data_IF_071453753997
#
_entry.id   IF_071453753997
#
_cell.length_a   1.000
_cell.length_b   1.000
_cell.length_c   1.000
_cell.angle_alpha   90.00
_cell.angle_beta   90.00
_cell.angle_gamma   90.00
#
_symmetry.space_group_name_H-M   'P 1'
#
loop_
_entity.id
_entity.type
_entity.pdbx_description
1 polymer ?
#
# COMPACT_ATOMS: atom_id res chain seq x y z
N UNK A 1 -8.70 -13.17 20.76
CA UNK A 1 -9.96 -13.60 20.86
C UNK A 1 -10.04 -14.80 19.94
N UNK A 2 -9.56 -15.43 19.94
CA UNK A 2 -9.89 -16.81 18.89
C UNK A 2 -10.66 -17.65 18.64
N UNK A 3 -11.25 -16.83 17.70
CA UNK A 3 -13.21 -17.34 16.95
C UNK A 3 -12.76 -19.16 16.45
N UNK A 4 -13.20 -19.96 16.96
CA UNK A 4 -13.06 -20.64 16.50
C UNK A 4 -14.76 -21.36 16.10
N UNK A 5 -14.63 -21.69 14.81
CA UNK A 5 -16.06 -21.62 14.01
C UNK A 5 -15.51 -22.23 12.64
N UNK A 6 -16.31 -23.54 12.55
CA UNK A 6 -16.39 -24.27 11.08
C UNK A 6 -15.10 -24.35 9.41
N UNK A 7 -13.64 -25.21 10.44
CA UNK A 7 -12.85 -25.81 8.97
C UNK A 7 -14.37 -26.73 8.02
N UNK A 8 -14.17 -25.65 6.97
CA UNK A 8 -15.07 -26.19 5.61
C UNK A 8 -14.28 -27.41 5.02
N UNK A 9 -15.38 -28.35 4.74
CA UNK A 9 -14.71 -29.53 3.82
C UNK A 9 -14.02 -29.49 2.41
N UNK A 10 -14.08 -28.70 1.72
CA UNK A 10 -13.08 -27.88 1.02
C UNK A 10 -11.58 -27.79 1.51
N UNK A 11 -11.25 -27.57 2.47
CA UNK A 11 -9.61 -27.35 3.21
C UNK A 11 -9.50 -29.02 3.46
N UNK A 12 -10.01 -29.97 3.93
CA UNK A 12 -10.04 -30.91 4.15
C UNK A 12 -9.52 -31.87 2.90
N UNK A 13 -10.22 -31.87 1.92
CA UNK A 13 -10.34 -32.31 0.70
C UNK A 13 -8.94 -32.01 0.12
N UNK A 14 -8.03 -31.25 0.18
CA UNK A 14 -6.93 -30.32 0.54
C UNK A 14 -6.18 -30.57 0.92
N UNK A 15 -6.09 -31.37 1.80
CA UNK A 15 -5.28 -31.98 3.60
C UNK A 15 -5.11 -31.16 3.86
N UNK A 16 -5.66 -29.80 4.39
CA UNK A 16 -5.11 -29.04 5.73
C UNK A 16 -6.45 -28.92 6.64
N UNK A 17 -5.39 -29.67 7.65
CA UNK A 17 -5.90 -30.46 8.34
C UNK A 17 -5.88 -29.84 9.66
N UNK A 18 -5.23 -28.15 9.91
CA UNK A 18 -4.64 -27.48 10.93
C UNK A 18 -4.35 -26.14 10.12
N UNK A 19 -4.86 -24.93 11.06
CA UNK A 19 -4.61 -23.97 10.73
C UNK A 19 -3.94 -22.77 11.78
N UNK A 20 -2.95 -21.91 11.63
CA UNK A 20 -2.90 -20.69 12.65
C UNK A 20 -2.74 -19.84 12.20
N UNK A 21 -3.11 -18.35 11.44
CA UNK A 21 -3.47 -17.07 11.71
C UNK A 21 -2.74 -16.15 12.58
N UNK A 22 -2.30 -15.12 12.15
CA UNK A 22 -1.32 -14.23 13.16
C UNK A 22 -1.92 -12.41 12.24
N UNK A 23 -2.50 -12.06 12.80
CA UNK A 23 -2.68 -10.84 12.29
C UNK A 23 -1.38 -9.74 12.27
N UNK A 24 -1.24 -9.33 11.00
CA UNK A 24 0.18 -8.67 11.03
C UNK A 24 -0.33 -7.32 11.04
N UNK A 25 -0.06 -6.57 12.49
CA UNK A 25 -0.24 -5.58 12.84
C UNK A 25 0.14 -4.20 11.90
N UNK A 26 -0.46 -3.64 10.93
CA UNK A 26 -0.09 -2.89 9.73
C UNK A 26 -0.57 -1.45 10.36
N UNK A 27 -0.35 0.32 9.55
CA UNK A 27 -1.29 1.19 10.25
C UNK A 27 -2.33 1.65 9.38
N UNK A 28 -2.54 0.64 8.31
CA UNK A 28 -3.57 0.67 7.14
C UNK A 28 -4.88 -0.04 7.55
N UNK A 29 -5.99 0.43 7.58
CA UNK A 29 -7.15 -0.21 7.68
C UNK A 29 -7.15 -1.38 6.88
N UNK A 30 -7.72 -2.37 7.39
CA UNK A 30 -7.36 -3.86 6.09
C UNK A 30 -6.12 -3.97 6.78
N UNK A 31 -5.74 -4.90 7.71
CA UNK A 31 -4.04 -5.47 8.15
C UNK A 31 -4.01 -6.74 7.39
N UNK A 32 -2.89 -6.58 7.26
CA UNK A 32 -2.10 -8.08 6.27
C UNK A 32 -2.41 -9.13 7.71
N UNK A 33 -2.53 -10.43 6.97
CA UNK A 33 -2.39 -11.91 7.87
C UNK A 33 -1.17 -12.48 7.41
N UNK A 34 -0.78 -13.48 8.53
CA UNK A 34 -0.16 -14.78 8.03
C UNK A 34 -1.09 -16.13 8.49
N UNK A 35 -0.94 -16.64 7.23
CA UNK A 35 -1.67 -17.84 7.78
C UNK A 35 -0.59 -19.05 7.55
N UNK A 36 -0.58 -20.03 8.35
CA UNK A 36 0.06 -21.24 8.62
C UNK A 36 -1.38 -22.39 8.22
N UNK A 37 -0.52 -23.28 7.34
CA UNK A 37 -1.45 -24.79 7.07
C UNK A 37 -0.59 -26.00 7.44
N UNK A 38 -1.11 -26.70 8.27
CA UNK A 38 -0.37 -27.96 8.18
C UNK A 38 -1.50 -29.21 7.34
N UNK A 39 -0.58 -30.54 6.89
CA UNK A 39 -1.37 -31.68 6.79
C UNK A 39 -1.40 -32.94 7.78
N UNK A 40 -0.85 -32.19 9.01
CA UNK A 40 -1.24 -33.22 10.41
C UNK A 40 -2.04 -32.49 11.50
N UNK A 41 -3.03 -33.16 11.78
CA UNK A 41 -3.93 -32.71 12.91
C UNK A 41 -3.19 -31.93 14.16
N UNK A 42 -3.92 -31.01 14.60
CA UNK A 42 -2.62 -30.65 15.86
C UNK A 42 -1.56 -30.34 16.08
N UNK A 43 -1.10 -29.42 14.88
CA UNK A 43 0.31 -29.57 14.91
C UNK A 43 0.96 -27.99 15.70
N UNK A 44 -0.11 -27.06 15.60
CA UNK A 44 0.51 -26.04 16.08
C UNK A 44 0.30 -25.73 17.85
N UNK A 45 1.88 -25.93 18.48
CA UNK A 45 1.98 -25.95 19.98
C UNK A 45 2.43 -24.71 20.06
N UNK A 46 2.29 -24.15 22.02
CA UNK A 46 2.62 -23.38 21.95
C UNK A 46 4.23 -22.74 22.02
N UNK A 47 4.82 -23.45 21.41
CA UNK A 47 6.49 -23.19 20.80
C UNK A 47 5.88 -22.86 19.41
N UNK A 48 5.43 -23.68 18.66
CA UNK A 48 4.98 -22.76 17.76
C UNK A 48 4.27 -21.66 17.10
N UNK A 49 3.34 -21.34 18.03
CA UNK A 49 2.88 -20.21 18.28
C UNK A 49 3.86 -19.10 18.50
N UNK A 50 4.58 -19.09 19.54
CA UNK A 50 5.72 -18.41 19.65
C UNK A 50 6.57 -17.84 18.61
N UNK A 51 6.74 -18.59 17.61
CA UNK A 51 7.81 -18.67 16.37
C UNK A 51 6.93 -17.89 15.67
N UNK A 52 5.91 -18.29 15.06
CA UNK A 52 4.67 -17.42 14.23
C UNK A 52 4.62 -16.52 14.63
N UNK A 53 4.42 -16.15 16.02
CA UNK A 53 3.97 -14.82 16.57
C UNK A 53 5.37 -13.53 16.55
N UNK A 54 6.44 -14.53 16.85
CA UNK A 54 7.59 -13.32 16.15
C UNK A 54 8.00 -13.18 14.93
N UNK A 55 7.65 -13.85 14.29
CA UNK A 55 7.92 -14.07 12.55
C UNK A 55 6.59 -13.03 12.13
N UNK A 56 5.66 -13.41 12.56
CA UNK A 56 4.61 -12.04 12.23
C UNK A 56 4.45 -10.69 12.70
N UNK A 57 5.18 -10.60 13.73
CA UNK A 57 5.73 -9.43 13.89
C UNK A 57 6.97 -8.60 12.58
N UNK A 58 7.70 -9.67 12.78
CA UNK A 58 9.05 -9.58 12.00
C UNK A 58 8.32 -8.80 9.94
N UNK A 59 7.48 -9.73 9.98
CA UNK A 59 6.99 -9.64 8.49
C UNK A 59 6.05 -8.29 8.70
N UNK A 60 5.35 -8.02 9.71
CA UNK A 60 4.66 -6.20 10.19
C UNK A 60 5.16 -5.28 10.13
N UNK A 61 6.60 -5.53 10.17
CA UNK A 61 7.47 -4.54 10.10
C UNK A 61 7.95 -4.06 8.71
N UNK A 62 8.31 -5.35 8.01
CA UNK A 62 8.64 -5.52 6.57
C UNK A 62 7.48 -4.77 5.49
N UNK A 63 6.37 -5.22 5.71
CA UNK A 63 5.09 -4.22 5.12
C UNK A 63 5.37 -3.42 5.24
N UNK A 64 5.41 -2.64 6.83
CA UNK A 64 5.25 -1.12 7.28
C UNK A 64 5.98 -0.53 6.30
N UNK A 65 7.79 -1.06 6.66
CA UNK A 65 8.69 -0.11 5.82
C UNK A 65 8.76 -0.57 4.46
N UNK A 66 8.26 -1.18 3.85
CA UNK A 66 8.08 -1.00 2.05
C UNK A 66 6.60 -0.65 1.59
N UNK A 67 5.82 -0.26 2.27
CA UNK A 67 4.63 0.83 2.19
C UNK A 67 4.97 2.02 2.37
N UNK A 68 5.94 2.69 3.33
CA UNK A 68 6.39 3.95 3.87
C UNK A 68 7.61 4.09 2.53
N UNK A 69 8.02 3.20 1.64
CA UNK A 69 9.12 3.07 0.86
C UNK A 69 9.04 3.40 -0.08
N UNK A 70 7.34 2.86 -0.43
CA UNK A 70 6.80 3.10 -1.93
C UNK A 70 5.75 4.65 -1.69
N UNK A 71 5.15 4.47 -0.97
CA UNK A 71 4.95 6.11 -0.54
C UNK A 71 5.47 7.15 -0.79
N UNK A 72 6.97 7.12 -0.67
CA UNK A 72 7.53 8.41 -0.53
C UNK A 72 8.39 8.35 -2.24
N UNK A 73 9.05 7.12 -2.61
CA UNK A 73 9.22 7.07 -4.29
C UNK A 73 7.89 7.55 -4.79
N UNK A 74 6.61 7.53 -4.63
CA UNK A 74 5.23 8.17 -5.27
C UNK A 74 5.34 9.23 -4.89
N UNK A 75 5.71 9.98 -3.68
CA UNK A 75 5.67 11.31 -3.78
C UNK A 75 6.55 11.80 -4.17
N UNK A 76 8.40 11.33 -4.70
CA UNK A 76 8.79 12.19 -5.09
C UNK A 76 8.65 12.43 -6.59
N UNK A 77 8.11 11.15 -7.00
CA UNK A 77 7.74 11.26 -8.64
C UNK A 77 6.66 12.48 -9.29
N UNK A 78 5.86 11.98 -8.43
CA UNK A 78 4.50 13.18 -8.12
C UNK A 78 5.32 14.83 -8.23
N UNK A 79 6.38 15.16 -7.41
CA UNK A 79 6.54 16.33 -6.95
C UNK A 79 7.33 16.52 -8.25
N UNK A 80 8.12 15.85 -8.84
CA UNK A 80 8.88 16.06 -10.11
C UNK A 80 8.29 16.15 -10.58
N UNK A 81 7.15 15.06 -11.39
CA UNK A 81 6.43 15.74 -12.50
C UNK A 81 5.57 16.96 -12.13
N UNK A 82 4.92 17.23 -11.20
CA UNK A 82 4.89 18.86 -11.04
C UNK A 82 5.24 19.98 -11.03
N UNK A 83 7.20 20.25 -10.93
CA UNK A 83 7.97 20.66 -10.85
C UNK A 83 8.14 20.93 -12.24
N UNK A 84 8.51 19.70 -13.42
CA UNK A 84 8.38 19.78 -14.65
C UNK A 84 6.77 20.89 -15.16
N UNK A 85 5.73 20.31 -14.63
CA UNK A 85 4.06 20.99 -15.48
C UNK A 85 4.79 22.64 -15.30
N UNK A 86 5.03 22.76 -13.92
CA UNK A 86 4.60 24.18 -13.61
C UNK A 86 6.03 24.91 -14.51
N UNK A 87 7.30 24.37 -14.90
CA UNK A 87 8.16 24.98 -15.39
C UNK A 87 7.77 24.63 -16.91
N UNK A 88 6.87 24.27 -17.82
CA UNK A 88 6.64 24.35 -18.89
C UNK A 88 5.55 25.37 -18.92
N UNK A 89 4.92 25.82 -17.63
CA UNK A 89 3.58 26.62 -17.93
C UNK A 89 3.92 28.10 -17.71
N UNK A 90 4.96 27.89 -16.89
CA UNK A 90 5.93 29.48 -16.36
C UNK A 90 6.72 29.81 -17.72
N UNK A 91 7.29 28.51 -18.93
CA UNK A 91 8.01 29.36 -19.70
C UNK A 91 7.03 29.37 -20.61
N UNK A 92 5.75 28.99 -21.18
CA UNK A 92 4.85 28.95 -21.85
C UNK A 92 3.76 30.62 -21.85
N UNK A 93 3.46 30.91 -20.47
CA UNK A 93 2.69 31.99 -19.86
C UNK A 93 3.74 32.88 -19.54
N UNK A 94 5.11 32.96 -19.37
CA UNK A 94 5.49 34.05 -18.77
C UNK A 94 5.19 34.18 -17.67
N UNK A 95 4.97 33.54 -16.50
CA UNK A 95 4.67 33.84 -15.01
C UNK A 95 5.44 32.99 -13.95
N UNK A 96 5.90 33.59 -12.97
CA UNK A 96 6.51 32.78 -11.79
C UNK A 96 5.71 31.70 -11.44
N UNK A 97 6.26 30.89 -10.54
CA UNK A 97 6.57 29.44 -9.87
C UNK A 97 5.06 29.35 -9.33
N UNK A 98 4.37 30.36 -8.63
CA UNK A 98 3.15 30.61 -7.97
C UNK A 98 2.52 30.51 -8.65
N UNK A 99 2.46 31.31 -9.36
CA UNK A 99 0.86 31.30 -10.24
C UNK A 99 0.54 30.10 -11.32
N UNK A 100 2.07 30.04 -11.80
CA UNK A 100 1.92 28.42 -12.43
C UNK A 100 1.30 27.63 -11.42
N UNK A 101 1.64 27.37 -10.38
CA UNK A 101 1.26 26.09 -9.52
C UNK A 101 0.09 26.14 -9.06
N UNK A 102 -0.79 27.54 -8.41
CA UNK A 102 -2.68 28.09 -9.01
C UNK A 102 -3.14 27.15 -9.87
N UNK A 103 -2.47 27.59 -11.30
CA UNK A 103 -3.02 27.22 -12.21
C UNK A 103 -3.32 25.33 -12.56
N UNK A 104 -2.21 24.69 -12.42
CA UNK A 104 -2.22 23.41 -12.21
C UNK A 104 -3.54 23.00 -11.24
N UNK A 105 -3.20 23.62 -9.68
CA UNK A 105 -4.46 23.64 -8.29
C UNK A 105 -5.52 23.86 -9.20
N UNK A 106 -5.90 24.95 -9.53
CA UNK A 106 -7.23 24.94 -10.54
C UNK A 106 -7.72 24.22 -11.22
N UNK A 107 -7.33 23.91 -12.26
CA UNK A 107 -7.28 23.21 -13.67
C UNK A 107 -7.64 21.79 -12.34
N UNK A 108 -7.16 21.46 -11.61
CA UNK A 108 -7.00 19.45 -10.91
C UNK A 108 -8.64 20.20 -10.19
N UNK A 109 -8.92 21.26 -9.67
CA UNK A 109 -10.41 21.05 -8.52
C UNK A 109 -11.24 21.41 -10.00
N UNK A 110 -11.24 22.00 -11.02
CA UNK A 110 -12.50 22.14 -12.07
C UNK A 110 -13.07 20.97 -13.01
N UNK A 111 -11.83 20.02 -13.27
CA UNK A 111 -11.50 18.47 -13.98
C UNK A 111 -12.18 18.25 -12.67
N UNK A 112 -12.08 17.91 -10.91
CA UNK A 112 -12.09 16.87 -10.14
C UNK A 112 -10.88 15.68 -10.32
N UNK A 113 -9.28 16.07 -11.12
CA UNK A 113 -8.73 15.31 -11.29
C UNK A 113 -7.97 15.20 -10.44
N UNK A 114 -6.55 14.59 -10.20
CA UNK A 114 -5.62 14.65 -9.35
C UNK A 114 -4.83 15.40 -10.11
N UNK A 115 -3.67 16.48 -9.20
CA UNK A 115 -3.06 17.24 -9.67
C UNK A 115 -1.70 17.06 -10.02
N UNK A 116 -1.67 15.35 -10.02
CA UNK A 116 -0.15 14.73 -10.84
C UNK A 116 -0.80 14.52 -12.27
N UNK A 117 -2.03 13.76 -12.66
CA UNK A 117 -2.82 13.62 -13.55
C UNK A 117 -2.76 14.86 -14.79
N UNK A 118 -3.25 15.89 -14.15
CA UNK A 118 -3.15 17.21 -14.78
C UNK A 118 -1.65 18.02 -14.78
N UNK A 119 -0.64 17.45 -14.33
CA UNK A 119 0.71 18.19 -14.68
C UNK A 119 1.34 16.66 -15.62
N UNK A 120 1.09 15.50 -15.12
CA UNK A 120 1.40 14.64 -16.58
C UNK A 120 1.01 15.28 -18.15
N UNK A 121 -0.11 15.47 -18.29
CA UNK A 121 -1.02 15.96 -19.11
C UNK A 121 -0.06 17.27 -20.12
N UNK A 122 0.12 18.03 -19.23
CA UNK A 122 0.69 19.25 -19.59
C UNK A 122 2.16 18.81 -19.87
N UNK A 123 2.97 17.80 -19.33
CA UNK A 123 4.43 17.58 -19.99
C UNK A 123 4.40 16.64 -21.05
N UNK A 124 3.49 15.68 -21.59
CA UNK A 124 3.01 14.88 -22.44
C UNK A 124 2.37 16.23 -23.80
N UNK A 125 1.84 17.31 -23.27
CA UNK A 125 2.03 18.45 -24.69
C UNK A 125 3.31 19.10 -25.27
N UNK A 126 4.52 18.33 -24.71
CA UNK A 126 5.37 18.78 -25.44
C UNK A 126 5.84 17.79 -26.84
#
# INVERSE_FOLDING_TARGET
MTSREDHDAGAIERGVYSSLSFQLCTHKKGGAALNLFSRVPQTFDMHTETIGAMLATQAAIAIIASDRHTQFESALASRDLIGQAKGIIMERFKIDAVAAFEMLRKLSQTSNEKLTSIAQRVVETL
#
